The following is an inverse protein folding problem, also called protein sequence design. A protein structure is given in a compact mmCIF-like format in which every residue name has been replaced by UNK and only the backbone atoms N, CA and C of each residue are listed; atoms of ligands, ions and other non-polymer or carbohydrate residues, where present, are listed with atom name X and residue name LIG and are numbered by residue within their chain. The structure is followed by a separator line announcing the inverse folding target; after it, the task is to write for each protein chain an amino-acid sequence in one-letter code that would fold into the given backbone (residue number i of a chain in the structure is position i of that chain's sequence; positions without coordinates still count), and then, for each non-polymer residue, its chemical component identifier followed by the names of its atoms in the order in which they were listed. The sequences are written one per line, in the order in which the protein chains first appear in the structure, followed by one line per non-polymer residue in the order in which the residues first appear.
data_IF_388642725868
#
_entry.id   IF_388642725868
#
_cell.length_a   1.000
_cell.length_b   1.000
_cell.length_c   1.000
_cell.angle_alpha   90.00
_cell.angle_beta   90.00
_cell.angle_gamma   90.00
#
_symmetry.space_group_name_H-M   'P 1'
#
loop_
_entity.id
_entity.type
_entity.pdbx_description
1 polymer ?
#
# COMPACT_ATOMS: atom_id res chain seq x y z
N UNK A 1 6.90 3.46 4.12
CA UNK A 1 8.25 4.29 3.32
C UNK A 1 8.13 4.27 1.66
N UNK A 2 8.03 5.33 1.40
CA UNK A 2 7.92 5.76 -0.30
C UNK A 2 9.13 4.90 -1.29
N UNK A 3 8.75 4.92 -2.47
CA UNK A 3 10.05 4.17 -2.98
C UNK A 3 11.26 5.08 -2.92
N UNK A 4 12.47 5.31 -3.38
CA UNK A 4 13.69 6.16 -3.71
C UNK A 4 13.69 5.81 -4.68
N UNK A 5 13.95 6.83 -5.86
CA UNK A 5 14.21 6.49 -7.23
C UNK A 5 15.91 6.59 -6.94
N UNK A 6 16.31 6.50 -8.62
CA UNK A 6 17.72 6.31 -8.39
C UNK A 6 18.58 7.33 -8.96
N UNK A 7 17.61 8.53 -8.83
CA UNK A 7 18.75 9.78 -8.25
C UNK A 7 18.63 10.06 -6.92
N UNK A 8 17.93 9.85 -5.80
CA UNK A 8 18.08 9.76 -4.55
C UNK A 8 17.00 10.36 -4.01
N UNK A 9 15.97 10.85 -5.02
CA UNK A 9 14.87 11.17 -4.18
C UNK A 9 13.54 10.67 -3.97
N UNK A 10 13.38 10.39 -2.63
CA UNK A 10 12.28 9.61 -2.36
C UNK A 10 10.56 10.16 -2.77
N UNK A 11 10.23 9.31 -3.30
CA UNK A 11 8.77 9.40 -3.85
C UNK A 11 7.55 9.28 -2.65
N UNK A 12 6.79 10.17 -2.20
CA UNK A 12 5.77 10.00 -1.08
C UNK A 12 4.59 9.61 -2.05
N UNK A 13 4.09 8.28 -1.00
CA UNK A 13 3.38 7.73 -1.16
C UNK A 13 1.78 8.35 -1.58
N UNK A 14 1.00 7.76 -2.24
CA UNK A 14 -0.22 8.95 -2.80
C UNK A 14 -1.51 8.49 -1.54
N UNK A 15 -1.13 7.36 -0.86
CA UNK A 15 -1.87 6.72 -0.17
C UNK A 15 -1.60 6.93 1.27
N UNK A 16 -2.63 7.79 2.35
CA UNK A 16 -2.60 8.08 3.83
C UNK A 16 -3.26 6.73 4.38
N UNK A 17 -2.62 6.75 5.92
CA UNK A 17 -3.37 6.06 7.11
C UNK A 17 -5.02 6.29 6.90
N UNK A 18 -5.82 5.65 6.50
CA UNK A 18 -7.43 5.56 6.92
C UNK A 18 -7.80 5.70 5.21
N UNK A 19 -7.34 5.73 4.56
CA UNK A 19 -7.97 5.87 3.12
C UNK A 19 -8.26 4.63 2.83
N UNK A 20 -9.36 4.30 2.07
CA UNK A 20 -9.99 3.15 1.47
C UNK A 20 -9.18 2.83 0.28
N UNK A 21 -9.09 1.85 0.13
CA UNK A 21 -8.58 1.67 -1.72
C UNK A 21 -8.73 0.79 -2.24
N UNK A 22 -9.10 0.45 -3.40
CA UNK A 22 -9.07 -1.07 -4.62
C UNK A 22 -7.73 -1.40 -4.85
N UNK A 23 -7.44 -2.32 -4.81
CA UNK A 23 -6.28 -3.35 -5.00
C UNK A 23 -6.48 -4.17 -5.56
N UNK A 24 -5.47 -4.73 -6.71
CA UNK A 24 -5.53 -6.21 -7.20
C UNK A 24 -6.17 -7.39 -6.05
N UNK A 25 -6.82 -8.23 -6.95
CA UNK A 25 -7.59 -9.44 -5.84
C UNK A 25 -6.65 -10.29 -5.30
N UNK A 26 -5.47 -10.64 -5.71
CA UNK A 26 -4.60 -11.90 -5.47
C UNK A 26 -3.51 -11.05 -5.51
N UNK A 27 -2.89 -10.10 -5.37
CA UNK A 27 -1.58 -9.34 -4.98
C UNK A 27 -1.45 -9.07 -3.50
N UNK A 28 -0.36 -8.85 -2.96
CA UNK A 28 -0.01 -8.75 -1.60
C UNK A 28 0.59 -9.76 -1.12
N UNK A 29 0.78 -9.94 0.45
CA UNK A 29 1.33 -10.87 1.39
C UNK A 29 0.56 -10.85 2.55
N UNK A 30 0.38 -11.25 2.94
CA UNK A 30 -0.69 -12.00 4.53
C UNK A 30 0.38 -12.13 5.20
N UNK A 31 0.31 -10.99 6.59
CA UNK A 31 0.72 -11.45 7.56
C UNK A 31 -0.30 -11.35 8.64
N UNK A 32 0.28 -12.26 9.41
CA UNK A 32 -0.43 -12.33 11.12
C UNK A 32 0.38 -11.76 11.85
N UNK A 33 -0.34 -11.03 12.79
CA UNK A 33 0.43 -10.49 13.89
C UNK A 33 -0.37 -10.03 14.82
N UNK A 34 0.09 -10.24 16.19
CA UNK A 34 -1.06 -10.05 17.27
C UNK A 34 -2.39 -10.33 17.39
N UNK A 35 -2.20 -11.17 16.35
CA UNK A 35 -3.79 -12.55 16.25
C UNK A 35 -4.95 -11.56 15.56
N UNK A 36 -3.60 -10.31 14.80
CA UNK A 36 -4.88 -9.47 13.65
C UNK A 36 -4.02 -10.15 12.21
N UNK A 37 -5.19 -10.45 11.08
CA UNK A 37 -4.59 -10.55 10.00
C UNK A 37 -4.12 -9.20 9.36
N UNK A 38 -3.33 -8.41 8.48
CA UNK A 38 -2.51 -7.86 7.71
C UNK A 38 -2.24 -8.30 6.26
N UNK A 39 -2.17 -7.64 5.25
CA UNK A 39 -2.61 -7.89 4.00
C UNK A 39 -0.98 -6.45 3.45
N UNK A 40 0.39 -7.24 3.30
CA UNK A 40 1.14 -6.48 2.81
C UNK A 40 0.54 -5.94 1.12
N UNK A 41 0.80 -4.60 0.57
CA UNK A 41 0.73 -4.36 -0.72
C UNK A 41 1.82 -3.37 -1.19
N UNK A 42 2.27 -3.58 -2.14
CA UNK A 42 3.14 -2.82 -2.82
C UNK A 42 2.03 -1.51 -3.17
N UNK A 43 3.18 -0.43 -3.20
CA UNK A 43 1.99 0.90 -4.16
C UNK A 43 1.17 0.91 -5.39
N UNK A 44 1.96 -0.06 -6.10
CA UNK A 44 1.93 -0.49 -7.82
C UNK A 44 0.45 -1.33 -7.66
N UNK A 45 0.24 -2.22 -6.23
CA UNK A 45 -1.00 -2.80 -6.27
C UNK A 45 -2.27 -2.30 -5.93
N UNK A 46 -2.18 -0.78 -5.63
CA UNK A 46 -3.38 0.17 -5.53
C UNK A 46 -3.85 0.41 -6.81
N UNK A 47 -4.71 0.28 -7.26
CA UNK A 47 -5.65 0.70 -8.43
C UNK A 47 -6.22 2.42 -8.20
N UNK A 48 -6.73 2.43 -6.87
CA UNK A 48 -7.56 3.24 -6.67
C UNK A 48 -7.87 4.08 -5.27
N UNK A 49 -8.17 5.11 -5.15
CA UNK A 49 -8.48 5.51 -3.37
C UNK A 49 -9.99 6.00 -3.60
N UNK A 50 -10.70 5.67 -2.96
CA UNK A 50 -12.10 5.42 -2.58
C UNK A 50 -12.53 6.79 -1.73
N UNK A 51 -12.90 7.92 -2.07
CA UNK A 51 -13.48 9.06 -1.08
C UNK A 51 -15.02 8.92 -0.98
N UNK A 52 -15.09 9.12 0.19
CA UNK A 52 -16.99 9.36 0.55
C UNK A 52 -17.37 10.91 -0.01
#
# INVERSE_FOLDING_TARGET
SGRILDNGQKVTPEVHVGDTVVFSKYSGTELKLDGEKYLILTESDVLAILKK
#
